data_IF_270382720249
#
_entry.id   IF_270382720249
#
_cell.length_a   1.000
_cell.length_b   1.000
_cell.length_c   1.000
_cell.angle_alpha   90.00
_cell.angle_beta   90.00
_cell.angle_gamma   90.00
#
_symmetry.space_group_name_H-M   'P 1'
#
loop_
_entity.id
_entity.type
_entity.pdbx_description
1 polymer ?
#
# COMPACT_ATOMS: atom_id res chain seq x y z
N UNK A 1 -26.05 7.29 -20.65
CA UNK A 1 -24.58 7.82 -19.48
C UNK A 1 -25.04 6.80 -18.42
N UNK A 2 -24.22 6.51 -17.72
CA UNK A 2 -24.92 5.46 -16.26
C UNK A 2 -24.15 6.53 -15.45
N UNK A 3 -24.89 7.92 -14.28
CA UNK A 3 -24.55 8.36 -13.66
C UNK A 3 -23.81 7.82 -12.36
N UNK A 4 -22.56 8.10 -11.98
CA UNK A 4 -21.98 8.27 -10.28
C UNK A 4 -22.61 8.00 -9.23
N UNK A 5 -22.96 7.61 -8.43
CA UNK A 5 -22.67 8.53 -6.93
C UNK A 5 -21.74 8.31 -5.95
N UNK A 6 -21.81 9.41 -5.69
CA UNK A 6 -20.33 9.81 -4.56
C UNK A 6 -21.21 10.00 -3.54
N UNK A 7 -20.73 9.19 -2.14
CA UNK A 7 -21.15 9.14 -0.79
C UNK A 7 -20.45 9.75 -0.33
N UNK A 8 -19.17 9.86 -0.09
CA UNK A 8 -17.64 10.69 -0.01
C UNK A 8 -17.49 11.87 -0.42
N UNK A 9 -16.43 12.84 0.49
CA UNK A 9 -16.23 14.13 0.90
C UNK A 9 -14.91 14.28 -0.16
N UNK A 10 -14.02 14.54 -1.02
CA UNK A 10 -12.95 14.75 -1.15
C UNK A 10 -12.26 14.48 -0.38
N UNK A 11 -12.20 15.24 0.81
CA UNK A 11 -11.80 15.78 2.07
C UNK A 11 -12.07 14.05 3.16
N UNK A 12 -12.79 13.16 2.71
CA UNK A 12 -12.52 11.81 3.49
C UNK A 12 -12.12 11.22 2.46
N UNK A 13 -12.07 11.30 1.14
CA UNK A 13 -11.23 10.47 0.31
C UNK A 13 -9.75 10.35 0.65
N UNK A 14 -9.15 12.18 0.21
CA UNK A 14 -7.71 12.11 0.91
C UNK A 14 -7.40 11.85 2.21
N UNK A 15 -8.40 11.49 3.20
CA UNK A 15 -8.27 10.88 4.57
C UNK A 15 -8.12 9.30 4.55
N UNK A 16 -9.17 8.91 4.30
CA UNK A 16 -8.76 7.10 3.73
C UNK A 16 -7.57 6.57 3.32
N UNK A 17 -7.18 7.06 2.15
CA UNK A 17 -6.30 7.02 1.22
C UNK A 17 -4.56 7.35 1.84
N UNK A 18 -4.78 8.41 2.89
CA UNK A 18 -3.40 8.79 3.50
C UNK A 18 -3.25 7.78 4.75
N UNK A 19 -4.16 7.38 5.22
CA UNK A 19 -4.46 6.50 6.26
C UNK A 19 -4.49 4.71 6.03
N UNK A 20 -4.38 4.62 4.34
CA UNK A 20 -3.77 3.52 3.88
C UNK A 20 -2.75 3.67 3.38
N UNK A 21 -1.91 4.15 3.23
CA UNK A 21 -0.83 4.30 2.98
C UNK A 21 0.18 4.56 4.46
N UNK A 22 -0.65 5.19 5.11
CA UNK A 22 0.25 4.82 6.25
C UNK A 22 0.12 3.26 6.84
N UNK A 23 -0.63 2.75 6.77
CA UNK A 23 -1.09 1.35 7.25
C UNK A 23 -0.31 0.26 6.53
N UNK A 24 0.13 0.51 4.98
CA UNK A 24 0.76 -0.13 4.11
C UNK A 24 2.61 0.40 4.38
N UNK A 25 3.06 1.46 5.03
CA UNK A 25 3.91 2.05 5.51
C UNK A 25 4.51 1.15 6.77
N UNK A 26 3.52 1.36 7.33
CA UNK A 26 4.27 0.99 9.29
C UNK A 26 3.71 -0.50 9.20
N UNK A 27 2.89 -1.26 9.08
CA UNK A 27 1.90 -2.59 9.14
C UNK A 27 2.49 -3.70 7.77
N UNK A 28 2.10 -3.02 6.41
CA UNK A 28 2.95 -3.75 5.31
C UNK A 28 2.04 -5.03 5.29
N UNK A 29 2.04 -6.03 4.42
CA UNK A 29 1.20 -6.80 3.85
C UNK A 29 1.94 -7.89 3.81
N UNK A 30 1.69 -9.38 4.03
CA UNK A 30 1.89 -10.91 4.12
C UNK A 30 1.79 -11.05 2.43
N UNK A 31 2.71 -11.68 1.70
CA UNK A 31 3.21 -11.79 0.78
C UNK A 31 3.45 -13.54 0.69
N UNK A 32 2.34 -14.03 0.28
CA UNK A 32 2.51 -15.38 0.43
C UNK A 32 3.18 -16.33 -0.59
N UNK A 33 3.06 -15.59 -2.09
CA UNK A 33 3.54 -16.08 -3.03
C UNK A 33 5.07 -15.25 -3.30
N UNK A 34 5.98 -17.32 -3.05
CA UNK A 34 7.41 -16.90 -2.88
C UNK A 34 7.71 -15.82 -4.10
N UNK A 35 7.43 -15.87 -5.39
CA UNK A 35 8.22 -15.21 -6.86
C UNK A 35 7.41 -13.53 -6.64
N UNK A 36 6.13 -13.19 -6.11
CA UNK A 36 5.93 -11.92 -5.85
C UNK A 36 6.97 -11.51 -4.60
N UNK A 37 7.15 -12.07 -3.43
CA UNK A 37 7.90 -11.71 -2.69
C UNK A 37 8.97 -11.34 -3.29
N UNK A 38 9.50 -12.07 -3.71
CA UNK A 38 11.21 -11.66 -4.24
C UNK A 38 10.88 -10.90 -5.34
N UNK A 39 10.21 -10.91 -6.09
CA UNK A 39 10.10 -9.33 -7.13
C UNK A 39 9.90 -7.52 -6.59
N UNK A 40 9.04 -8.03 -5.62
CA UNK A 40 9.17 -6.54 -4.66
C UNK A 40 10.14 -6.84 -3.84
N UNK A 41 10.48 -7.43 -3.02
CA UNK A 41 12.49 -7.39 -2.57
C UNK A 41 13.50 -6.71 -3.84
N UNK A 42 13.21 -7.16 -5.21
CA UNK A 42 14.11 -6.69 -6.37
C UNK A 42 13.52 -5.07 -6.57
N UNK A 43 12.56 -4.81 -6.18
CA UNK A 43 12.44 -3.10 -6.68
C UNK A 43 12.11 -2.25 -5.49
N UNK A 44 13.03 -3.20 -4.53
CA UNK A 44 13.45 -1.96 -3.54
C UNK A 44 12.62 -2.17 -1.76
N UNK A 45 11.75 -2.67 -1.93
CA UNK A 45 10.39 -2.64 -0.32
C UNK A 45 11.67 -3.85 -0.04
N UNK A 46 11.26 -3.03 1.37
CA UNK A 46 11.75 -3.54 2.54
C UNK A 46 10.89 -4.63 3.62
N UNK A 47 11.46 -5.61 3.91
CA UNK A 47 10.62 -6.23 5.10
C UNK A 47 10.12 -5.39 6.75
N UNK A 48 9.35 -5.64 7.36
CA UNK A 48 9.12 -5.29 8.88
C UNK A 48 10.44 -6.29 9.60
N UNK A 49 10.35 -5.37 11.19
CA UNK A 49 11.70 -5.67 11.53
C UNK A 49 12.04 -7.74 12.05
N UNK A 50 10.52 -8.56 11.54
CA UNK A 50 10.30 -9.75 11.74
C UNK A 50 10.50 -10.20 10.02
N UNK A 51 11.10 -9.90 9.25
CA UNK A 51 11.39 -10.16 7.83
C UNK A 51 9.40 -10.99 7.73
N UNK A 52 8.50 -11.12 7.89
CA UNK A 52 7.41 -11.35 7.36
C UNK A 52 6.55 -10.75 6.73
N UNK A 53 6.53 -9.48 6.69
CA UNK A 53 5.52 -8.49 5.90
C UNK A 53 6.43 -7.58 4.96
N UNK A 54 6.01 -7.36 3.95
CA UNK A 54 6.67 -6.62 2.93
C UNK A 54 5.96 -4.85 3.07
N UNK A 55 6.86 -4.23 3.50
CA UNK A 55 5.98 -2.37 3.90
C UNK A 55 6.12 -1.92 2.59
N UNK A 56 5.41 -0.60 2.05
CA UNK A 56 5.20 -0.54 1.50
C UNK A 56 5.11 1.21 1.82
N UNK A 57 6.51 1.79 1.57
CA UNK A 57 6.54 3.09 1.99
C UNK A 57 5.96 4.07 1.10
N UNK A 58 5.46 5.17 1.68
CA UNK A 58 4.83 6.06 1.08
C UNK A 58 5.69 6.53 -0.64
N UNK A 59 6.27 6.65 -0.36
CA UNK A 59 7.17 7.66 -1.34
C UNK A 59 7.24 6.30 -2.67
N UNK A 60 7.58 5.16 -2.11
CA UNK A 60 7.24 4.01 -3.69
C UNK A 60 6.10 3.74 -3.99
N UNK A 61 5.06 4.01 -3.16
CA UNK A 61 3.60 3.75 -3.60
C UNK A 61 3.17 4.86 -4.83
N UNK A 62 3.73 5.99 -4.48
CA UNK A 62 3.37 7.06 -5.28
C UNK A 62 4.14 7.30 -6.68
N UNK A 63 5.26 6.38 -6.31
CA UNK A 63 6.31 6.26 -7.19
C UNK A 63 6.12 5.29 -8.79
N UNK A 64 4.86 4.19 -8.24
CA UNK A 64 4.48 2.96 -9.04
C UNK A 64 3.79 2.96 -10.38
#
# INVERSE_FOLDING_TARGET
MRPTLNIISDDLITRIVNEAKRILAETGMDIRGAKMRKRLLDHGLKTDSEGKRILFPEDLVESA
#
